data_IF_157820007747
#
_entry.id   IF_157820007747
#
_cell.length_a   1.000
_cell.length_b   1.000
_cell.length_c   1.000
_cell.angle_alpha   90.00
_cell.angle_beta   90.00
_cell.angle_gamma   90.00
#
_symmetry.space_group_name_H-M   'P 1'
#
loop_
_entity.id
_entity.type
_entity.pdbx_description
1 polymer ?
#
# COMPACT_ATOMS: atom_id res chain seq x y z
N UNK A 1 -27.06 -64.71 15.48
CA UNK A 1 -27.81 -64.52 16.58
C UNK A 1 -27.98 -63.18 16.77
N UNK A 2 -28.73 -62.22 16.24
CA UNK A 2 -30.22 -62.35 15.84
C UNK A 2 -30.70 -61.39 15.00
N UNK A 3 -31.54 -61.71 14.26
CA UNK A 3 -32.22 -60.53 13.33
C UNK A 3 -33.12 -60.02 14.21
N UNK A 4 -33.80 -58.69 13.23
CA UNK A 4 -35.13 -58.37 13.10
C UNK A 4 -34.71 -57.06 12.29
N UNK A 5 -35.39 -56.81 11.13
CA UNK A 5 -36.26 -57.01 10.42
C UNK A 5 -36.85 -55.28 10.34
N UNK A 6 -37.11 -54.97 9.26
CA UNK A 6 -37.85 -53.69 8.60
C UNK A 6 -39.32 -52.98 8.75
N UNK A 7 -39.45 -52.22 9.30
CA UNK A 7 -40.73 -51.73 8.46
C UNK A 7 -40.61 -50.54 7.72
N UNK A 8 -41.21 -50.65 6.72
CA UNK A 8 -41.29 -49.01 5.70
C UNK A 8 -42.88 -48.55 5.51
N UNK A 9 -42.99 -47.28 6.04
CA UNK A 9 -44.19 -46.74 5.92
C UNK A 9 -43.98 -45.41 4.92
N UNK A 10 -44.75 -45.16 3.93
CA UNK A 10 -45.15 -44.33 2.68
C UNK A 10 -45.57 -43.00 3.52
N UNK A 11 -45.82 -42.12 2.16
CA UNK A 11 -46.49 -40.87 2.39
C UNK A 11 -46.07 -39.56 3.30
N UNK A 12 -45.83 -38.29 2.44
CA UNK A 12 -47.11 -37.48 1.78
C UNK A 12 -46.01 -36.74 1.06
N UNK A 13 -45.83 -36.36 -0.32
CA UNK A 13 -46.15 -34.73 -1.19
C UNK A 13 -46.29 -34.03 -0.46
N UNK A 14 -45.49 -32.71 -0.29
CA UNK A 14 -46.14 -31.25 -0.09
C UNK A 14 -45.26 -30.46 -1.04
N UNK A 15 -45.55 -29.47 -1.75
CA UNK A 15 -45.29 -28.44 -2.50
C UNK A 15 -44.33 -27.36 -2.32
N UNK A 16 -42.86 -27.78 -3.42
CA UNK A 16 -42.01 -26.67 -3.22
C UNK A 16 -42.76 -25.26 -3.88
N UNK A 17 -43.09 -24.41 -2.81
CA UNK A 17 -43.25 -23.35 -4.44
C UNK A 17 -41.83 -22.63 -4.28
N UNK A 18 -41.51 -22.62 -5.39
CA UNK A 18 -40.58 -22.14 -6.21
C UNK A 18 -40.10 -20.49 -5.81
N UNK A 19 -39.65 -19.83 -4.54
CA UNK A 19 -39.84 -18.25 -4.46
C UNK A 19 -38.26 -17.77 -5.49
N UNK A 20 -39.13 -17.26 -6.58
CA UNK A 20 -38.05 -16.37 -7.32
C UNK A 20 -37.34 -15.04 -6.77
N UNK A 21 -35.83 -15.97 -6.77
CA UNK A 21 -35.16 -14.54 -6.06
C UNK A 21 -35.08 -13.49 -7.62
N UNK A 22 -35.11 -12.41 -7.39
CA UNK A 22 -34.75 -11.39 -8.50
C UNK A 22 -33.14 -11.52 -8.42
N UNK A 23 -33.18 -11.57 -9.85
CA UNK A 23 -31.42 -11.34 -10.28
C UNK A 23 -31.02 -9.77 -10.27
N UNK A 24 -30.60 -9.33 -8.72
CA UNK A 24 -30.38 -7.66 -9.10
C UNK A 24 -28.99 -8.25 -9.56
N UNK A 25 -28.74 -7.20 -10.94
CA UNK A 25 -27.58 -7.45 -11.53
C UNK A 25 -26.97 -6.04 -10.71
N UNK A 26 -26.60 -5.86 -9.92
CA UNK A 26 -25.33 -4.84 -9.42
C UNK A 26 -24.81 -4.29 -10.21
N UNK A 27 -25.17 -3.59 -10.98
CA UNK A 27 -23.87 -2.50 -12.07
C UNK A 27 -23.13 -2.19 -10.82
N UNK A 28 -21.99 -2.44 -10.91
CA UNK A 28 -20.45 -2.03 -10.75
C UNK A 28 -20.43 -1.03 -11.00
N UNK A 29 -20.91 0.37 -11.05
CA UNK A 29 -20.84 1.38 -11.08
C UNK A 29 -19.09 1.97 -10.73
N UNK A 30 -17.99 1.50 -11.76
CA UNK A 30 -16.30 2.41 -11.85
C UNK A 30 -17.06 3.04 -11.51
N UNK A 31 -16.61 4.21 -10.38
CA UNK A 31 -16.51 5.16 -10.01
C UNK A 31 -15.46 6.12 -10.66
N UNK A 32 -15.68 7.22 -11.65
CA UNK A 32 -14.93 7.82 -12.80
C UNK A 32 -13.63 8.07 -11.85
N UNK A 33 -12.52 8.27 -12.28
CA UNK A 33 -11.15 8.88 -12.20
C UNK A 33 -11.31 10.17 -11.63
N UNK A 34 -10.67 10.70 -9.94
CA UNK A 34 -11.20 12.09 -9.73
C UNK A 34 -10.28 12.93 -10.53
N UNK A 35 -10.65 13.71 -11.04
CA UNK A 35 -10.02 15.27 -11.54
C UNK A 35 -9.14 16.30 -11.15
N UNK A 36 -9.36 16.26 -9.77
CA UNK A 36 -9.16 17.16 -8.43
C UNK A 36 -7.77 16.61 -8.03
N UNK A 37 -6.39 17.25 -8.15
CA UNK A 37 -5.62 17.20 -7.96
C UNK A 37 -5.42 16.14 -6.65
N UNK A 38 -5.84 17.01 -5.46
CA UNK A 38 -5.46 15.96 -4.36
C UNK A 38 -6.45 14.81 -4.17
N UNK A 39 -8.11 14.57 -4.82
CA UNK A 39 -8.85 14.07 -4.39
C UNK A 39 -7.80 12.30 -5.52
N UNK A 40 -7.18 12.91 -6.81
CA UNK A 40 -6.58 11.68 -6.99
C UNK A 40 -5.48 11.12 -6.87
N UNK A 41 -4.75 12.19 -5.76
CA UNK A 41 -3.74 11.79 -5.59
C UNK A 41 -3.71 10.50 -4.58
N UNK A 42 -5.28 10.88 -3.47
CA UNK A 42 -5.32 10.66 -2.66
C UNK A 42 -6.13 8.84 -2.96
N UNK A 43 -7.18 8.90 -4.62
CA UNK A 43 -7.58 8.04 -4.73
C UNK A 43 -6.28 6.91 -5.08
N UNK A 44 -5.25 7.34 -5.79
CA UNK A 44 -4.22 6.58 -6.44
C UNK A 44 -3.25 5.78 -5.08
N UNK A 45 -3.19 6.58 -3.64
CA UNK A 45 -2.79 6.16 -2.77
C UNK A 45 -3.25 4.80 -2.44
N UNK A 46 -4.89 5.03 -2.16
CA UNK A 46 -5.84 4.01 -1.55
C UNK A 46 -5.94 2.78 -2.51
N UNK A 47 -5.59 2.83 -3.83
CA UNK A 47 -5.67 1.96 -4.95
C UNK A 47 -3.64 0.95 -4.90
N UNK A 48 -3.48 1.85 -4.53
CA UNK A 48 -1.37 1.17 -4.25
C UNK A 48 -1.50 0.40 -3.27
N UNK A 49 -2.19 0.76 -1.75
CA UNK A 49 -2.16 0.60 -0.27
C UNK A 49 -2.96 -0.98 -0.72
N UNK A 50 -3.97 -1.02 -1.43
CA UNK A 50 -4.77 -2.15 -1.29
C UNK A 50 -3.69 -3.60 -1.76
N UNK A 51 -2.78 -2.95 -2.61
CA UNK A 51 -1.87 -4.08 -2.99
C UNK A 51 -0.53 -4.43 -2.58
N UNK A 52 0.16 -3.01 -1.57
CA UNK A 52 1.14 -3.18 -0.63
C UNK A 52 1.71 -3.75 0.00
N UNK A 53 1.69 -5.15 0.06
CA UNK A 53 1.60 -6.21 1.02
C UNK A 53 3.13 -5.86 1.93
N UNK A 54 4.04 -5.68 1.23
CA UNK A 54 5.11 -5.20 1.82
C UNK A 54 4.87 -3.99 3.14
N UNK A 55 4.28 -2.87 2.96
CA UNK A 55 3.92 -1.84 3.88
C UNK A 55 3.32 -2.46 4.79
N UNK A 56 2.02 -2.80 4.80
CA UNK A 56 0.89 -3.87 5.31
C UNK A 56 1.75 -4.47 6.27
N UNK A 57 2.71 -5.44 5.89
CA UNK A 57 3.78 -6.52 6.35
C UNK A 57 4.64 -5.70 7.67
N UNK A 58 5.07 -4.69 7.11
CA UNK A 58 5.64 -3.94 7.98
C UNK A 58 4.90 -2.90 9.42
N UNK A 59 3.96 -2.49 9.08
CA UNK A 59 3.13 -1.62 9.87
C UNK A 59 3.14 0.03 9.31
N UNK A 60 3.21 0.06 8.43
CA UNK A 60 3.17 1.11 7.94
C UNK A 60 2.58 1.75 7.36
N UNK A 61 1.51 3.33 7.80
CA UNK A 61 0.94 4.04 7.79
C UNK A 61 0.80 4.98 6.65
N UNK A 62 0.30 5.31 5.87
CA UNK A 62 -0.09 6.68 5.44
C UNK A 62 -0.63 8.21 5.95
N UNK A 63 0.45 8.55 6.59
CA UNK A 63 -0.46 9.59 7.15
C UNK A 63 -0.50 11.09 6.76
N UNK A 64 -0.06 11.21 5.30
CA UNK A 64 -0.43 12.58 4.57
C UNK A 64 0.40 12.10 2.97
N UNK A 65 -1.08 12.57 2.55
CA UNK A 65 -0.53 12.57 0.45
C UNK A 65 -1.55 13.98 -0.14
N UNK A 66 -0.36 14.32 -0.78
CA UNK A 66 -0.49 15.22 -2.05
C UNK A 66 0.01 15.16 -3.31
N UNK A 67 -0.16 15.76 -4.79
CA UNK A 67 0.54 16.03 -5.67
C UNK A 67 1.95 16.25 -5.36
N UNK A 68 2.58 14.90 -5.94
CA UNK A 68 4.24 14.72 -5.30
C UNK A 68 4.81 15.10 -4.05
N UNK A 69 3.95 14.58 -3.27
CA UNK A 69 4.45 14.66 -1.85
C UNK A 69 3.53 13.41 -1.12
N UNK A 70 4.26 12.79 -0.52
CA UNK A 70 3.62 11.19 0.77
C UNK A 70 4.57 11.62 2.15
N UNK A 71 3.76 11.36 3.11
CA UNK A 71 4.48 11.20 4.60
C UNK A 71 3.96 9.74 5.11
N UNK A 72 4.73 8.74 5.39
CA UNK A 72 4.43 7.61 5.91
C UNK A 72 5.88 7.14 7.13
N UNK A 73 4.70 6.66 8.19
CA UNK A 73 5.09 6.24 9.11
C UNK A 73 5.43 5.07 9.06
N UNK A 74 5.84 4.10 10.67
CA UNK A 74 6.95 2.81 10.66
C UNK A 74 7.13 2.49 11.89
N UNK A 75 6.47 1.78 12.64
CA UNK A 75 7.31 1.36 13.86
C UNK A 75 8.31 0.50 13.70
N UNK A 76 9.48 0.57 14.80
CA UNK A 76 10.69 0.14 14.67
C UNK A 76 10.55 -1.18 15.46
N UNK A 77 10.08 -2.46 15.15
CA UNK A 77 9.70 -3.91 15.90
C UNK A 77 11.01 -4.33 16.06
N UNK A 78 11.02 -5.55 17.30
CA UNK A 78 12.14 -6.02 17.47
C UNK A 78 12.66 -6.73 16.16
N UNK A 79 11.91 -7.89 15.40
CA UNK A 79 12.62 -8.27 13.80
C UNK A 79 13.08 -7.58 13.45
N UNK A 80 13.18 -6.20 12.85
CA UNK A 80 13.86 -5.45 12.44
C UNK A 80 14.64 -4.70 12.65
N UNK A 81 15.66 -5.18 14.22
CA UNK A 81 16.77 -5.04 14.64
C UNK A 81 17.97 -5.42 14.30
N UNK A 82 18.80 -4.75 14.33
CA UNK A 82 20.52 -5.68 13.60
C UNK A 82 20.89 -6.47 14.82
N UNK A 83 22.00 -6.68 14.79
CA UNK A 83 23.03 -7.51 16.05
C UNK A 83 23.67 -6.22 16.48
N UNK A 84 23.33 -5.12 16.04
CA UNK A 84 24.33 -3.69 16.86
C UNK A 84 22.91 -3.27 17.99
N UNK A 85 21.83 -3.90 18.18
CA UNK A 85 20.73 -3.24 18.53
C UNK A 85 20.07 -1.99 17.95
N UNK A 86 20.06 -1.89 16.70
CA UNK A 86 19.47 -0.44 15.93
C UNK A 86 18.48 -1.10 14.90
N UNK A 87 17.60 -0.22 14.37
CA UNK A 87 17.43 -0.68 13.06
C UNK A 87 17.90 -1.19 12.06
N UNK A 88 17.89 -2.02 11.31
CA UNK A 88 18.33 -2.36 10.65
C UNK A 88 18.22 -1.36 9.30
N UNK A 89 19.19 -0.92 8.80
CA UNK A 89 19.41 -0.20 7.57
C UNK A 89 18.01 -0.35 6.73
N UNK A 90 18.32 -1.55 5.63
CA UNK A 90 16.96 -1.85 4.61
C UNK A 90 15.83 -1.80 5.17
N UNK A 91 15.60 -1.65 6.90
CA UNK A 91 13.73 -1.26 6.81
C UNK A 91 14.00 0.02 6.63
N UNK A 92 14.70 0.62 7.26
CA UNK A 92 15.22 2.56 7.59
C UNK A 92 14.50 2.66 5.23
N UNK A 93 15.26 1.72 4.76
CA UNK A 93 15.28 2.41 3.20
C UNK A 93 14.13 1.68 2.42
N UNK A 94 13.50 0.58 2.91
CA UNK A 94 11.53 0.00 2.76
C UNK A 94 10.96 1.09 2.90
N UNK A 95 11.24 1.74 4.05
CA UNK A 95 10.09 3.34 4.58
C UNK A 95 10.40 4.52 3.44
N UNK A 96 11.61 4.79 3.34
CA UNK A 96 11.39 5.56 2.40
C UNK A 96 11.61 5.49 1.02
N UNK A 97 12.30 4.13 0.68
CA UNK A 97 11.03 4.34 -0.83
C UNK A 97 9.53 3.79 -0.79
N UNK A 98 9.30 3.45 0.26
CA UNK A 98 7.91 3.80 -0.39
C UNK A 98 7.20 4.68 0.07
N UNK A 99 7.43 5.63 0.36
CA UNK A 99 7.17 6.85 0.49
C UNK A 99 7.46 7.64 -0.57
N UNK A 100 8.64 7.59 -1.52
CA UNK A 100 9.39 8.01 -2.29
C UNK A 100 8.74 7.30 -3.74
N UNK A 101 7.44 6.05 -3.21
CA UNK A 101 7.30 5.52 -4.17
C UNK A 101 5.49 5.97 -4.50
N UNK A 102 4.84 6.45 -3.77
CA UNK A 102 3.86 7.06 -2.94
C UNK A 102 3.67 8.73 -3.94
N UNK A 103 4.76 9.13 -3.41
CA UNK A 103 4.74 10.67 -4.07
C UNK A 103 4.64 10.35 -5.22
N UNK A 104 5.50 9.61 -5.91
CA UNK A 104 5.93 9.46 -7.44
C UNK A 104 4.36 9.16 -8.34
N UNK A 105 4.04 8.37 -7.58
CA UNK A 105 2.63 7.51 -8.10
C UNK A 105 1.33 8.53 -8.16
N UNK A 106 1.47 9.58 -6.73
CA UNK A 106 0.44 10.65 -6.78
C UNK A 106 -0.05 11.21 -8.21
N UNK A 107 0.65 11.20 -9.29
CA UNK A 107 -0.29 11.79 -10.59
C UNK A 107 -1.41 10.66 -11.45
N UNK A 108 -1.00 9.27 -10.51
CA UNK A 108 -1.90 8.42 -11.07
C UNK A 108 -1.36 7.84 -12.49
N UNK A 109 -0.10 8.18 -12.61
CA UNK A 109 0.91 7.44 -13.56
C UNK A 109 1.92 6.37 -12.85
N UNK A 110 1.81 4.75 -13.77
CA UNK A 110 2.71 3.79 -13.08
C UNK A 110 3.99 4.22 -13.24
N UNK A 111 4.53 4.68 -12.01
CA UNK A 111 5.97 5.10 -12.24
C UNK A 111 6.99 4.16 -11.01
N UNK A 112 7.59 3.82 -11.66
CA UNK A 112 8.98 3.22 -10.46
C UNK A 112 10.03 3.88 -10.27
N UNK A 113 11.33 3.33 -9.30
CA UNK A 113 12.67 3.45 -8.59
C UNK A 113 13.32 2.97 -10.16
N UNK A 114 14.07 4.50 -10.74
CA UNK A 114 15.27 3.77 -11.38
C UNK A 114 16.77 4.23 -10.67
N UNK A 115 16.91 4.77 -9.80
CA UNK A 115 18.10 5.26 -8.94
C UNK A 115 17.62 5.32 -7.68
N UNK A 116 18.55 5.44 -6.69
CA UNK A 116 18.09 5.37 -5.32
C UNK A 116 19.59 5.50 -4.30
N UNK A 117 19.66 6.93 -3.61
CA UNK A 117 20.73 7.06 -2.64
C UNK A 117 20.36 7.29 -1.46
N UNK A 118 21.26 6.47 -0.51
CA UNK A 118 20.65 7.12 0.92
C UNK A 118 22.22 7.31 1.90
N UNK A 119 22.11 8.36 2.65
CA UNK A 119 22.80 8.55 4.00
C UNK A 119 22.58 8.00 5.30
N UNK A 120 22.63 7.37 5.77
CA UNK A 120 22.23 6.94 7.32
C UNK A 120 23.23 7.72 8.05
N UNK A 121 22.19 9.19 8.96
CA UNK A 121 22.93 9.88 9.50
C UNK A 121 22.93 9.58 11.22
N UNK A 122 21.59 8.79 11.74
CA UNK A 122 21.89 8.46 13.30
C UNK A 122 21.07 7.08 13.12
N UNK A 123 21.51 6.22 14.10
CA UNK A 123 20.84 5.19 14.40
C UNK A 123 19.03 5.48 14.84
N UNK A 124 18.10 4.28 14.51
CA UNK A 124 16.83 4.39 15.62
C UNK A 124 17.10 3.36 15.63
N UNK A 125 15.78 3.49 16.92
CA UNK A 125 16.37 2.16 18.12
C UNK A 125 15.09 1.42 17.92
N UNK A 126 14.51 0.14 18.90
CA UNK A 126 13.32 -0.72 18.94
C UNK A 126 12.46 0.18 19.53
N UNK A 127 11.03 0.20 19.36
CA UNK A 127 10.14 1.01 19.71
C UNK A 127 9.60 2.77 19.49
N UNK A 128 11.05 2.88 18.40
CA UNK A 128 10.57 4.16 17.90
C UNK A 128 9.66 4.45 16.96
N UNK A 129 9.54 5.35 16.29
CA UNK A 129 8.19 5.69 14.77
C UNK A 129 9.26 6.08 14.15
N UNK A 130 9.37 5.68 12.63
CA UNK A 130 10.37 6.67 12.07
C UNK A 130 8.95 7.04 11.21
N UNK A 131 9.20 8.48 10.94
CA UNK A 131 8.24 9.30 9.36
C UNK A 131 9.40 9.36 8.48
N UNK A 132 8.69 9.40 7.20
CA UNK A 132 9.47 9.14 6.07
C UNK A 132 8.77 10.22 5.35
N UNK A 133 9.33 11.27 5.04
CA UNK A 133 8.38 12.63 4.12
C UNK A 133 9.07 12.73 2.80
N UNK A 134 8.35 12.38 1.63
CA UNK A 134 8.92 12.22 0.16
C UNK A 134 8.73 13.53 -0.27
N UNK A 135 9.39 14.71 -0.80
CA UNK A 135 9.09 15.79 -1.62
C UNK A 135 9.62 15.38 -3.24
N UNK A 136 8.84 15.54 -3.82
CA UNK A 136 9.34 16.24 -5.58
C UNK A 136 10.46 17.47 -5.84
N UNK A 137 11.32 17.39 -6.31
CA UNK A 137 12.05 18.47 -6.54
C UNK A 137 12.10 18.66 -7.84
N UNK A 138 11.79 17.66 -9.11
CA UNK A 138 11.73 18.12 -10.28
C UNK A 138 11.02 16.60 -11.10
N UNK A 139 9.98 17.02 -11.71
CA UNK A 139 9.52 16.09 -12.67
C UNK A 139 9.98 16.52 -13.93
N UNK A 140 10.41 15.53 -14.95
CA UNK A 140 10.37 16.25 -16.59
C UNK A 140 10.23 15.22 -17.21
N UNK A 141 9.28 15.30 -18.44
CA UNK A 141 9.23 13.92 -19.26
C UNK A 141 8.74 13.02 -18.48
N UNK A 142 9.79 11.54 -18.66
CA UNK A 142 9.29 10.25 -17.89
C UNK A 142 10.16 10.18 -16.21
N UNK A 143 10.61 11.32 -16.47
CA UNK A 143 11.71 11.32 -14.65
C UNK A 143 10.99 12.16 -14.19
N UNK A 144 11.66 11.77 -12.44
CA UNK A 144 11.49 12.54 -11.42
C UNK A 144 12.97 12.42 -10.66
N UNK A 145 12.45 13.82 -9.79
CA UNK A 145 13.73 13.27 -8.82
C UNK A 145 12.63 13.90 -7.49
N UNK A 146 13.16 12.53 -6.14
CA UNK A 146 12.66 12.84 -5.11
C UNK A 146 13.55 13.69 -3.76
N UNK A 147 13.43 14.02 -2.81
CA UNK A 147 14.14 13.91 -1.61
C UNK A 147 13.10 13.60 -0.56
N UNK A 148 13.77 12.04 0.38
CA UNK A 148 12.96 11.58 1.34
C UNK A 148 13.59 12.50 2.24
N UNK A 149 13.32 12.56 3.42
CA UNK A 149 13.99 12.67 4.64
C UNK A 149 13.22 11.80 5.60
N UNK A 150 14.12 11.26 6.93
CA UNK A 150 13.48 10.02 7.58
C UNK A 150 13.85 10.54 8.95
N UNK A 151 12.87 11.03 9.67
CA UNK A 151 12.53 11.14 11.26
C UNK A 151 11.98 10.05 12.01
N UNK A 152 12.45 10.14 13.62
CA UNK A 152 11.84 10.12 14.59
C UNK A 152 10.39 11.12 15.14
N UNK A 153 9.51 10.24 15.24
CA UNK A 153 8.44 11.09 16.42
C UNK A 153 9.28 12.57 16.84
N UNK A 154 9.98 12.33 17.69
CA UNK A 154 10.85 13.51 18.20
C UNK A 154 11.51 14.23 17.60
N UNK A 155 11.68 14.19 16.28
CA UNK A 155 12.18 14.85 15.28
C UNK A 155 14.02 14.84 14.93
N UNK A 156 14.14 13.67 15.50
CA UNK A 156 15.44 13.32 15.44
C UNK A 156 15.76 12.66 14.02
N UNK A 157 16.65 13.27 13.23
CA UNK A 157 17.29 12.72 11.29
C UNK A 157 17.59 11.37 11.98
N UNK A 158 17.39 10.81 11.09
CA UNK A 158 18.10 9.23 10.48
C UNK A 158 18.42 8.80 9.45
N UNK A 159 18.02 9.46 8.42
CA UNK A 159 18.94 9.15 7.33
C UNK A 159 18.10 10.24 6.11
N UNK A 160 18.71 10.53 5.44
CA UNK A 160 18.29 11.23 3.86
C UNK A 160 18.29 10.17 2.68
N UNK A 161 17.52 10.17 1.91
CA UNK A 161 16.87 9.58 0.57
C UNK A 161 17.08 10.33 -0.35
N UNK A 162 17.83 10.36 -1.45
CA UNK A 162 17.36 10.61 -3.24
C UNK A 162 16.82 9.62 -3.60
N UNK A 163 15.70 9.67 -4.42
CA UNK A 163 15.20 8.64 -5.67
C UNK A 163 15.13 9.40 -6.47
N UNK A 164 15.37 8.69 -7.47
CA UNK A 164 14.99 9.14 -9.26
C UNK A 164 13.94 8.30 -9.68
N UNK A 165 12.72 8.35 -10.58
CA UNK A 165 11.76 7.94 -10.83
C UNK A 165 11.51 7.44 -12.15
N UNK A 166 11.34 6.94 -12.67
CA UNK A 166 10.93 6.67 -14.62
C UNK A 166 9.60 6.16 -14.16
N UNK A 167 8.72 6.81 -15.24
CA UNK A 167 7.25 6.23 -15.68
C UNK A 167 7.44 5.17 -16.33
N UNK A 168 6.82 4.58 -16.50
CA UNK A 168 7.11 3.07 -17.09
C UNK A 168 5.32 3.02 -18.05
N UNK A 169 4.43 3.96 -17.98
CA UNK A 169 3.14 3.79 -18.53
C UNK A 169 1.94 2.90 -18.18
N UNK A 170 1.04 3.27 -18.51
CA UNK A 170 -0.29 3.14 -17.81
C UNK A 170 -0.44 3.59 -15.90
N UNK A 171 -1.57 3.96 -16.28
CA UNK A 171 -2.07 4.15 -14.85
C UNK A 171 -2.53 3.39 -13.69
N UNK A 172 -2.23 3.72 -12.18
CA UNK A 172 -2.37 2.91 -11.04
C UNK A 172 -3.81 2.99 -11.01
N UNK A 173 -5.26 3.53 -11.00
CA UNK A 173 -6.07 3.56 -11.26
C UNK A 173 -7.11 2.74 -11.99
N UNK A 174 -7.47 2.31 -12.76
CA UNK A 174 -7.99 1.62 -13.88
C UNK A 174 -7.02 1.04 -14.92
N UNK A 175 -5.60 1.00 -14.45
CA UNK A 175 -4.90 0.41 -15.44
C UNK A 175 -5.14 -1.57 -15.14
N UNK A 176 -4.56 -2.09 -15.99
CA UNK A 176 -4.82 -3.56 -15.98
C UNK A 176 -4.63 -4.01 -14.35
N UNK A 177 -4.34 -4.70 -13.95
CA UNK A 177 -4.32 -6.03 -12.54
C UNK A 177 -3.31 -6.23 -13.04
N UNK A 178 -1.89 -5.68 -12.81
CA UNK A 178 -0.34 -6.54 -13.00
C UNK A 178 -0.16 -7.09 -12.03
N UNK A 179 -1.23 -8.15 -11.48
CA UNK A 179 -0.83 -9.89 -10.90
C UNK A 179 0.28 -10.55 -11.08
#
# INVERSE_FOLDING_TARGET
MTDTKLTNTNTTSTDATSTHVPNTNMTVTTAATPTDPQALASATAHAMWQRDRTAQALAMRIEHIAPGHATLSMPVRSDMVNGHHICHGGMIFTLADTAFAYACNSYNQTTVASACHVDFIAPAKEHEVLHAEAIERSASGRTGVYDVTVRTAEGKLIALFRGKSHRIGGEVIGGPDHG
#
